data_IF_413304602444
#
_entry.id   IF_413304602444
#
_cell.length_a   1.000
_cell.length_b   1.000
_cell.length_c   1.000
_cell.angle_alpha   90.00
_cell.angle_beta   90.00
_cell.angle_gamma   90.00
#
_symmetry.space_group_name_H-M   'P 1'
#
loop_
_entity.id
_entity.type
_entity.pdbx_description
1 polymer ?
#
# COMPACT_ATOMS: atom_id res chain seq x y z
N UNK A 1 -3.15 4.56 -21.80
CA UNK A 1 -2.87 5.65 -21.00
C UNK A 1 -2.61 5.49 -20.00
N UNK A 2 -1.74 6.02 -19.26
CA UNK A 2 -1.04 5.73 -17.84
C UNK A 2 -1.39 7.34 -17.17
N UNK A 3 -1.99 7.11 -15.76
CA UNK A 3 -2.26 8.33 -14.97
C UNK A 3 -1.22 9.46 -15.02
N UNK A 4 0.12 9.31 -15.56
CA UNK A 4 1.21 9.91 -15.42
C UNK A 4 1.48 10.92 -14.26
N UNK A 5 1.14 10.15 -13.32
CA UNK A 5 1.12 10.68 -11.63
C UNK A 5 -0.15 11.60 -11.36
N UNK A 6 -1.12 12.09 -11.85
CA UNK A 6 -2.28 12.30 -11.57
C UNK A 6 -2.67 11.56 -10.63
N UNK A 7 -2.92 12.60 -9.77
CA UNK A 7 -3.81 11.95 -8.04
C UNK A 7 -3.38 11.35 -7.67
N UNK A 8 -1.77 11.32 -7.96
CA UNK A 8 -0.75 10.60 -6.97
C UNK A 8 0.32 11.74 -6.48
N UNK A 9 0.55 12.06 -4.77
CA UNK A 9 1.53 12.72 -4.84
C UNK A 9 2.40 12.27 -3.56
N UNK A 10 3.83 11.88 -4.19
CA UNK A 10 5.39 10.84 -3.59
C UNK A 10 5.41 11.89 -2.65
N UNK A 11 5.77 11.22 -0.99
CA UNK A 11 5.94 12.11 0.27
C UNK A 11 7.31 11.47 0.78
N UNK A 12 8.09 10.77 0.34
CA UNK A 12 9.33 10.16 0.25
C UNK A 12 10.05 9.91 -0.83
N UNK A 13 11.65 10.12 -1.30
CA UNK A 13 12.33 9.21 -2.03
C UNK A 13 13.03 8.22 -1.85
N UNK A 14 13.47 7.78 -3.54
CA UNK A 14 14.20 6.30 -3.71
C UNK A 14 15.53 6.50 -1.97
N UNK A 15 15.74 5.46 -1.67
CA UNK A 15 16.77 5.65 -0.66
C UNK A 15 16.45 6.12 1.01
N UNK A 16 15.29 6.53 1.34
CA UNK A 16 15.06 6.66 2.48
C UNK A 16 14.73 5.69 3.36
N UNK A 17 15.20 5.92 4.74
CA UNK A 17 14.99 5.20 5.51
C UNK A 17 13.40 5.62 6.39
N UNK A 18 12.31 4.62 6.30
CA UNK A 18 11.09 4.72 7.01
C UNK A 18 11.07 4.24 7.97
N UNK A 19 9.91 5.09 8.99
CA UNK A 19 9.43 4.74 10.39
C UNK A 19 8.24 4.08 10.10
N UNK A 20 7.83 3.38 11.64
CA UNK A 20 6.06 2.86 11.06
C UNK A 20 4.93 4.22 11.18
N UNK A 21 4.33 4.12 10.46
CA UNK A 21 3.35 5.04 10.70
C UNK A 21 3.06 6.74 9.41
N UNK A 22 4.59 6.59 9.22
CA UNK A 22 5.54 7.39 8.37
C UNK A 22 4.21 7.61 7.20
N UNK A 23 3.76 8.37 6.43
CA UNK A 23 3.34 8.57 5.20
C UNK A 23 4.08 8.88 4.20
N UNK A 24 3.97 7.87 3.07
CA UNK A 24 4.76 7.38 2.03
C UNK A 24 4.38 8.08 0.52
N UNK A 25 3.19 8.14 0.40
CA UNK A 25 2.10 8.21 -0.57
C UNK A 25 1.05 9.18 -0.19
N UNK A 26 0.88 10.24 -1.09
CA UNK A 26 -1.30 10.61 -1.03
C UNK A 26 -1.68 10.32 -2.38
N UNK A 27 -2.44 9.71 -2.16
CA UNK A 27 -3.64 9.83 -3.57
C UNK A 27 -5.34 10.14 -3.30
N UNK A 28 -5.40 10.34 -4.35
CA UNK A 28 -6.49 11.05 -4.48
C UNK A 28 -7.44 10.03 -5.51
N UNK A 29 -8.17 8.89 -4.56
CA UNK A 29 -8.91 8.09 -4.87
C UNK A 29 -10.39 8.10 -6.10
N UNK A 30 -10.61 9.22 -5.65
CA UNK A 30 -11.85 9.47 -6.47
C UNK A 30 -11.56 9.93 -8.37
N UNK A 31 -10.40 11.00 -8.20
CA UNK A 31 -9.77 11.16 -9.31
C UNK A 31 -8.79 9.66 -10.29
N UNK A 32 -8.77 8.60 -9.16
CA UNK A 32 -8.47 7.38 -9.96
C UNK A 32 -9.45 7.18 -10.65
N UNK A 33 -10.51 7.25 -10.23
CA UNK A 33 -12.05 6.47 -10.57
C UNK A 33 -12.58 7.14 -11.60
N UNK A 34 -12.65 8.46 -11.55
CA UNK A 34 -12.93 9.35 -12.36
C UNK A 34 -12.08 9.27 -13.99
N UNK A 35 -11.14 8.79 -13.96
CA UNK A 35 -9.79 8.23 -14.97
C UNK A 35 -10.47 6.82 -15.42
N UNK A 36 -11.75 6.05 -14.92
CA UNK A 36 -11.97 5.14 -15.38
C UNK A 36 -10.74 3.88 -14.72
N UNK A 37 -10.22 4.17 -13.74
CA UNK A 37 -9.53 3.04 -13.12
C UNK A 37 -9.38 2.66 -11.82
N UNK A 38 -9.50 1.73 -11.35
CA UNK A 38 -9.98 0.69 -10.53
C UNK A 38 -8.88 1.63 -8.93
N UNK A 39 -9.15 1.94 -7.82
CA UNK A 39 -8.69 2.24 -6.84
C UNK A 39 -7.84 1.35 -5.99
N UNK A 40 -7.93 -0.23 -6.02
CA UNK A 40 -7.54 -1.43 -5.25
C UNK A 40 -6.40 -1.62 -5.20
N UNK A 41 -6.10 -1.00 -3.73
CA UNK A 41 -4.43 -1.16 -2.95
C UNK A 41 -4.08 -2.54 -2.95
N UNK A 42 -3.19 -3.00 -3.39
CA UNK A 42 -2.34 -4.04 -3.14
C UNK A 42 -1.42 -4.08 -2.28
N UNK A 43 -1.03 -5.12 -1.49
CA UNK A 43 -0.30 -5.58 -0.30
C UNK A 43 0.72 -6.85 -1.06
N UNK A 44 2.06 -6.49 -1.22
CA UNK A 44 2.63 -7.49 -1.50
C UNK A 44 3.79 -7.81 -0.54
N UNK A 45 4.21 -9.06 -0.10
CA UNK A 45 5.55 -9.23 0.65
C UNK A 45 6.47 -9.80 -0.98
N UNK A 46 7.29 -9.50 -0.91
CA UNK A 46 7.77 -9.67 -2.19
C UNK A 46 8.78 -10.61 -2.08
N UNK A 47 9.57 -10.88 -0.34
CA UNK A 47 10.26 -12.13 0.17
C UNK A 47 9.88 -12.81 1.01
N UNK A 48 9.06 -13.63 0.35
CA UNK A 48 8.27 -14.72 1.32
C UNK A 48 9.39 -15.92 1.43
N UNK A 49 10.27 -15.95 0.10
CA UNK A 49 10.73 -17.17 0.65
C UNK A 49 11.79 -16.99 1.95
N UNK A 50 12.03 -15.53 2.06
CA UNK A 50 12.97 -15.50 3.32
C UNK A 50 11.83 -15.68 4.58
N UNK A 51 10.70 -16.39 4.60
CA UNK A 51 9.79 -16.04 5.98
C UNK A 51 9.54 -17.63 5.95
N UNK A 52 8.86 -17.75 7.31
CA UNK A 52 8.26 -19.07 7.77
C UNK A 52 6.96 -19.30 7.18
N UNK A 53 6.35 -18.29 7.43
CA UNK A 53 4.95 -18.08 7.17
C UNK A 53 4.17 -16.17 7.30
N UNK A 54 2.99 -16.39 6.46
CA UNK A 54 2.47 -15.07 6.25
C UNK A 54 0.98 -14.90 6.50
N UNK A 55 0.57 -14.68 7.68
CA UNK A 55 -0.99 -14.68 7.90
C UNK A 55 -1.40 -14.05 7.71
N UNK A 56 -2.66 -13.92 7.32
CA UNK A 56 -3.17 -12.86 6.73
C UNK A 56 -4.66 -12.56 7.69
N UNK A 57 -4.76 -11.42 8.12
CA UNK A 57 -6.13 -10.81 8.58
C UNK A 57 -7.71 -11.36 7.78
N UNK A 58 -9.03 -11.81 8.00
CA UNK A 58 -9.57 -11.75 7.20
C UNK A 58 -10.49 -10.45 8.36
N UNK A 59 -10.59 -9.40 7.43
CA UNK A 59 -11.11 -8.17 7.76
C UNK A 59 -12.19 -7.80 6.56
N UNK A 60 -13.39 -7.45 6.97
CA UNK A 60 -14.38 -6.90 5.81
C UNK A 60 -13.73 -5.31 5.36
N UNK A 61 -13.45 -4.70 6.52
CA UNK A 61 -13.02 -3.57 6.53
C UNK A 61 -11.79 -3.18 7.08
N UNK A 62 -11.14 -1.71 7.49
CA UNK A 62 -9.50 -1.69 8.13
C UNK A 62 -9.61 -0.11 7.83
N UNK A 63 -8.92 0.34 9.13
CA UNK A 63 -8.61 1.88 9.45
C UNK A 63 -7.14 1.50 8.91
N UNK A 64 -6.50 2.69 9.28
CA UNK A 64 -5.24 3.31 9.31
C UNK A 64 -4.82 2.19 10.79
N UNK A 65 -3.76 1.88 10.77
CA UNK A 65 -3.07 0.78 11.53
C UNK A 65 -3.65 -0.64 12.12
N UNK A 66 -4.56 -0.78 10.94
CA UNK A 66 -5.28 -2.02 11.78
C UNK A 66 -4.19 -3.10 10.71
N UNK A 67 -3.47 -4.46 11.44
CA UNK A 67 -3.30 -4.92 11.14
C UNK A 67 -3.63 -5.85 10.45
N UNK A 68 -3.03 -6.39 9.38
CA UNK A 68 -3.47 -6.83 7.62
C UNK A 68 -2.93 -8.08 7.56
N UNK A 69 -1.70 -8.14 7.87
CA UNK A 69 -0.32 -9.16 7.68
C UNK A 69 0.56 -9.02 8.64
N UNK A 70 0.50 -10.62 8.97
CA UNK A 70 1.81 -10.62 9.84
C UNK A 70 2.71 -11.63 9.47
N UNK A 71 3.83 -11.44 9.60
CA UNK A 71 5.22 -11.84 8.93
C UNK A 71 5.90 -12.94 9.53
N UNK A 72 6.03 -13.93 9.83
CA UNK A 72 7.16 -14.97 10.48
C UNK A 72 8.25 -15.45 10.09
N UNK A 73 9.03 -14.73 10.99
CA UNK A 73 11.08 -15.37 10.36
C UNK A 73 11.31 -16.57 10.82
#
# INVERSE_FOLDING_TARGET
>A
MKLDGLGFKPLVSQGDTVTVNQPLIQFDSQKIQENAYDDTVMIVVTNTNATKDVVIEEQQTVKERDSLISVIY
#
